data_IF_713762537643
#
_entry.id   IF_713762537643
#
_cell.length_a   1.000
_cell.length_b   1.000
_cell.length_c   1.000
_cell.angle_alpha   90.00
_cell.angle_beta   90.00
_cell.angle_gamma   90.00
#
_symmetry.space_group_name_H-M   'P 1'
#
loop_
_entity.id
_entity.type
_entity.pdbx_description
1 polymer ?
#
# COMPACT_ATOMS: atom_id res chain seq x y z
N UNK A 1 5.20 -14.51 -1.47
CA UNK A 1 4.05 -13.62 -0.81
C UNK A 1 3.46 -13.65 -1.84
N UNK A 2 1.81 -13.58 -2.11
CA UNK A 2 1.10 -12.74 -3.20
C UNK A 2 1.24 -11.18 -2.83
N UNK A 3 1.28 -10.70 -4.29
CA UNK A 3 0.95 -9.29 -4.53
C UNK A 3 -0.51 -9.30 -3.82
N UNK A 4 -0.95 -8.22 -3.33
CA UNK A 4 -2.08 -8.20 -3.66
C UNK A 4 -2.49 -7.59 -5.26
N UNK A 5 -3.40 -8.16 -5.67
CA UNK A 5 -3.84 -8.34 -6.97
C UNK A 5 -4.54 -6.98 -7.53
N UNK A 6 -3.39 -5.97 -6.89
CA UNK A 6 -4.03 -4.46 -7.93
C UNK A 6 -2.75 -4.42 -8.49
N UNK A 7 -2.81 -4.49 -9.75
CA UNK A 7 -1.67 -4.53 -10.75
C UNK A 7 -0.87 -3.29 -10.10
N UNK A 8 0.15 -3.45 -8.94
CA UNK A 8 0.78 -2.44 -8.41
C UNK A 8 1.82 -2.64 -8.93
N UNK A 9 1.81 -1.70 -10.52
CA UNK A 9 2.72 -0.61 -10.95
C UNK A 9 2.31 0.73 -10.54
N UNK A 10 2.56 0.88 -9.45
CA UNK A 10 2.58 2.22 -9.11
C UNK A 10 2.69 3.27 -10.04
N UNK A 11 3.84 3.09 -10.81
CA UNK A 11 4.49 3.90 -11.50
C UNK A 11 3.33 3.79 -13.11
N UNK A 12 2.85 2.78 -13.61
CA UNK A 12 1.98 2.72 -14.59
C UNK A 12 0.93 3.80 -14.57
N UNK A 13 0.24 3.58 -12.95
CA UNK A 13 -1.08 4.63 -12.72
C UNK A 13 -0.60 5.83 -12.98
N UNK A 14 0.51 6.18 -12.07
CA UNK A 14 0.81 7.40 -12.50
C UNK A 14 1.78 7.60 -13.02
N UNK A 15 2.03 6.62 -14.36
CA UNK A 15 2.67 7.32 -15.23
C UNK A 15 2.36 8.37 -15.86
N UNK A 16 2.65 9.66 -16.19
CA UNK A 16 1.82 11.23 -17.15
C UNK A 16 1.81 11.47 -16.14
N UNK A 17 1.53 11.44 -14.80
CA UNK A 17 1.40 12.22 -13.95
C UNK A 17 2.04 13.79 -13.75
N UNK A 18 1.60 14.57 -13.35
CA UNK A 18 2.21 15.63 -12.72
C UNK A 18 3.66 15.57 -11.82
N UNK A 19 4.83 16.03 -11.37
CA UNK A 19 5.57 15.76 -10.44
C UNK A 19 4.60 15.85 -8.92
N UNK A 20 3.72 17.31 -8.85
CA UNK A 20 3.16 17.25 -7.84
C UNK A 20 1.77 16.19 -7.07
N UNK A 21 1.42 15.26 -8.25
CA UNK A 21 0.56 15.05 -7.98
C UNK A 21 1.55 13.73 -7.40
N UNK A 22 2.24 13.16 -8.05
CA UNK A 22 3.57 11.76 -8.22
C UNK A 22 3.88 12.30 -6.32
N UNK A 23 4.70 13.37 -6.04
CA UNK A 23 5.22 14.15 -4.55
C UNK A 23 4.12 13.83 -3.65
N UNK A 24 3.22 14.37 -4.25
CA UNK A 24 1.60 14.21 -2.78
C UNK A 24 1.47 12.03 -2.66
N UNK A 25 1.51 11.54 -3.65
CA UNK A 25 1.34 10.32 -3.65
C UNK A 25 2.45 9.44 -2.64
N UNK A 26 3.74 9.95 -3.07
CA UNK A 26 4.75 9.57 -2.23
C UNK A 26 4.51 10.11 -0.60
N UNK A 27 4.27 11.37 -0.43
CA UNK A 27 4.05 12.22 1.30
C UNK A 27 3.03 10.84 1.56
N UNK A 28 1.77 10.41 0.90
CA UNK A 28 0.88 9.65 1.23
C UNK A 28 0.95 8.66 1.95
N UNK A 29 1.98 7.96 0.58
CA UNK A 29 2.15 6.48 1.56
C UNK A 29 3.01 6.52 2.09
N UNK A 30 3.85 6.97 2.31
CA UNK A 30 4.99 7.46 3.72
C UNK A 30 4.49 7.76 4.89
N UNK A 31 3.53 8.88 4.93
CA UNK A 31 2.27 8.89 6.53
C UNK A 31 1.91 7.89 6.97
N UNK A 32 1.24 7.14 5.79
CA UNK A 32 0.53 5.44 6.06
C UNK A 32 1.38 4.61 6.62
N UNK A 33 2.70 4.37 6.16
CA UNK A 33 3.24 3.20 6.35
C UNK A 33 4.23 3.88 8.09
N UNK A 34 4.28 5.09 8.31
CA UNK A 34 4.66 5.36 9.55
C UNK A 34 3.55 5.42 11.20
N UNK A 35 2.28 5.51 10.54
CA UNK A 35 1.17 6.04 11.37
C UNK A 35 0.80 5.00 12.66
N UNK A 36 1.75 4.29 12.29
CA UNK A 36 1.73 3.59 13.73
C UNK A 36 2.79 3.16 14.53
N UNK A 37 3.55 3.42 14.11
CA UNK A 37 5.11 4.08 14.54
C UNK A 37 6.17 2.69 14.69
N UNK A 38 6.08 2.02 13.82
CA UNK A 38 6.46 0.80 13.78
C UNK A 38 6.63 0.05 11.90
N UNK A 39 7.86 0.37 11.48
CA UNK A 39 7.54 -0.12 9.77
C UNK A 39 8.12 -1.62 9.82
N UNK A 40 7.03 -2.54 9.23
CA UNK A 40 7.67 -3.58 8.95
C UNK A 40 7.66 -3.88 7.52
N UNK A 41 8.46 -4.98 7.62
CA UNK A 41 9.24 -5.65 6.42
C UNK A 41 8.17 -5.19 4.92
N UNK A 42 6.97 -5.98 5.20
CA UNK A 42 5.84 -5.82 4.27
C UNK A 42 5.45 -4.34 3.57
N UNK A 43 5.84 -3.25 4.81
CA UNK A 43 5.76 -1.63 4.23
C UNK A 43 6.40 -1.33 3.98
N UNK A 44 7.65 -1.94 4.10
CA UNK A 44 9.04 -1.27 3.65
C UNK A 44 8.88 -1.35 2.41
N UNK A 45 8.28 -2.65 1.36
CA UNK A 45 8.41 -2.65 0.17
C UNK A 45 7.27 -1.74 -0.51
N UNK A 46 6.38 -1.36 0.05
CA UNK A 46 5.49 -0.09 -0.62
C UNK A 46 6.03 1.29 0.01
N UNK A 47 7.15 1.12 0.38
CA UNK A 47 8.03 2.71 0.81
C UNK A 47 9.09 2.81 -0.20
N UNK A 48 9.59 1.41 -0.53
CA UNK A 48 10.60 1.45 -1.82
C UNK A 48 10.10 1.09 -2.94
N UNK A 49 8.40 0.94 -3.70
CA UNK A 49 7.83 1.42 -4.68
C UNK A 49 8.03 2.80 -4.53
N UNK A 50 7.22 3.41 -3.72
CA UNK A 50 7.05 5.19 -3.81
C UNK A 50 8.40 5.46 -4.17
N UNK A 51 9.67 5.51 -3.33
CA UNK A 51 10.48 6.06 -3.63
C UNK A 51 11.13 5.98 -4.95
N UNK A 52 10.68 4.53 -5.73
CA UNK A 52 11.25 4.94 -7.22
C UNK A 52 10.30 5.72 -8.56
N UNK A 53 9.30 6.46 -7.98
CA UNK A 53 8.64 7.69 -8.27
C UNK A 53 9.21 9.12 -8.26
N UNK A 54 10.54 9.43 -7.28
CA UNK A 54 11.01 10.54 -7.20
C UNK A 54 12.09 10.35 -8.05
N UNK A 55 12.23 12.14 -8.36
CA UNK A 55 13.01 12.35 -10.03
C UNK A 55 14.43 12.18 -9.56
N UNK A 56 14.81 12.15 -8.49
CA UNK A 56 16.31 12.25 -8.14
C UNK A 56 16.62 11.49 -6.91
N UNK A 57 18.26 11.33 -6.20
CA UNK A 57 18.72 10.98 -5.19
C UNK A 57 18.44 11.72 -4.13
N UNK A 58 18.28 13.57 -4.38
CA UNK A 58 18.29 14.12 -2.96
C UNK A 58 16.66 13.93 -2.46
N UNK A 59 16.24 14.06 -3.48
CA UNK A 59 14.45 13.85 -3.05
C UNK A 59 14.50 12.07 -1.79
N UNK A 60 14.59 11.46 -2.61
CA UNK A 60 14.54 10.02 -1.98
C UNK A 60 15.57 10.41 -0.36
N UNK A 61 16.51 10.79 -0.85
CA UNK A 61 17.36 11.03 0.49
C UNK A 61 16.41 11.84 1.90
N UNK A 62 16.24 12.89 1.30
CA UNK A 62 14.65 13.77 2.15
C UNK A 62 13.60 13.12 2.60
N UNK A 63 13.17 12.30 1.65
CA UNK A 63 11.69 11.72 2.22
C UNK A 63 12.08 10.52 3.46
N UNK A 64 13.86 10.02 3.20
CA UNK A 64 13.79 8.75 4.13
C UNK A 64 14.73 9.90 5.09
N UNK A 65 14.91 10.47 5.09
CA UNK A 65 15.52 11.44 6.74
C UNK A 65 13.96 11.79 7.27
N UNK A 66 12.92 12.82 6.45
CA UNK A 66 11.59 12.43 7.14
C UNK A 66 10.80 11.09 7.70
N UNK A 67 10.90 10.23 7.24
CA UNK A 67 10.43 8.74 7.26
C UNK A 67 11.12 8.11 8.68
N UNK A 68 12.73 8.90 8.48
CA UNK A 68 13.50 8.15 10.08
C UNK A 68 13.17 9.03 11.28
N UNK A 69 13.37 10.19 11.22
CA UNK A 69 12.64 11.68 12.15
C UNK A 69 11.04 11.44 12.44
N UNK A 70 10.05 10.75 11.53
CA UNK A 70 9.06 10.66 11.83
C UNK A 70 8.01 11.91 11.67
N UNK A 71 8.74 12.90 11.42
CA UNK A 71 8.34 14.57 10.54
C UNK A 71 8.02 14.54 9.11
N UNK A 72 7.31 13.82 9.01
CA UNK A 72 6.44 13.86 7.23
C UNK A 72 5.73 14.94 7.38
N UNK A 73 5.29 15.43 5.89
CA UNK A 73 4.48 16.56 5.70
C UNK A 73 3.05 15.91 5.74
N UNK A 74 2.44 17.14 6.10
CA UNK A 74 0.63 16.84 6.14
C UNK A 74 0.14 16.63 4.91
N UNK A 75 -0.61 15.63 4.53
CA UNK A 75 -1.61 15.51 3.68
C UNK A 75 -2.63 16.51 3.48
N UNK A 76 -2.66 17.55 2.33
CA UNK A 76 -3.34 18.35 2.06
C UNK A 76 -4.06 18.04 0.81
N UNK A 77 -4.91 18.82 0.60
CA UNK A 77 -5.98 18.85 -0.54
C UNK A 77 -5.45 18.80 -1.86
N UNK A 78 -5.28 17.89 -2.64
CA UNK A 78 -4.91 18.08 -4.07
C UNK A 78 -5.86 17.93 -4.96
N UNK A 79 -5.81 18.64 -6.22
CA UNK A 79 -6.88 18.69 -7.57
C UNK A 79 -6.22 17.55 -8.45
N UNK A 80 -7.15 16.38 -8.48
CA UNK A 80 -6.86 15.38 -9.54
C UNK A 80 -8.65 15.30 -10.29
N UNK A 81 -8.03 14.53 -11.44
CA UNK A 81 -9.34 13.99 -12.12
C UNK A 81 -10.03 12.84 -11.06
N UNK A 82 -10.96 12.93 -11.46
CA UNK A 82 -11.65 11.89 -10.02
C UNK A 82 -11.81 10.57 -9.94
N UNK A 83 -11.67 9.89 -11.39
CA UNK A 83 -11.23 8.58 -11.95
C UNK A 83 -9.75 8.17 -11.84
N UNK A 84 -8.97 9.44 -11.55
CA UNK A 84 -7.48 9.00 -11.45
C UNK A 84 -7.64 9.39 -9.96
N UNK A 85 -8.10 9.95 -8.91
CA UNK A 85 -8.12 10.21 -7.82
C UNK A 85 -8.73 8.81 -6.63
N UNK A 86 -9.80 8.48 -7.39
CA UNK A 86 -10.11 6.87 -7.24
C UNK A 86 -8.88 6.15 -7.46
N UNK A 87 -8.25 5.90 -8.51
CA UNK A 87 -7.36 4.87 -8.14
C UNK A 87 -6.42 4.96 -7.45
N UNK A 88 -5.53 6.58 -7.47
CA UNK A 88 -4.85 6.49 -5.95
C UNK A 88 -5.29 6.02 -4.92
N UNK A 89 -6.65 6.40 -4.50
CA UNK A 89 -7.35 6.12 -3.13
C UNK A 89 -6.95 4.42 -3.44
N UNK A 90 -7.56 3.58 -4.04
CA UNK A 90 -7.65 1.91 -4.19
C UNK A 90 -5.99 1.95 -3.54
N UNK A 91 -5.11 2.26 -4.36
CA UNK A 91 -3.67 2.06 -3.99
C UNK A 91 -3.19 2.56 -2.67
N UNK A 92 -3.53 3.44 -2.53
CA UNK A 92 -3.09 4.21 -0.56
C UNK A 92 -3.74 3.17 0.17
N UNK A 93 -5.19 2.50 -0.09
CA UNK A 93 -6.02 1.62 0.59
C UNK A 93 -5.35 0.49 0.78
N UNK A 94 -4.99 -0.29 -0.36
CA UNK A 94 -4.15 -1.35 -0.35
C UNK A 94 -2.73 -1.33 0.22
N UNK A 95 -1.90 -0.73 0.46
CA UNK A 95 -0.75 -0.06 1.45
C UNK A 95 -0.89 -0.17 2.60
N UNK A 96 -2.52 0.83 3.24
CA UNK A 96 -2.65 0.85 4.51
C UNK A 96 -3.19 -0.36 5.09
N UNK A 97 -3.43 -1.31 4.23
CA UNK A 97 -3.59 -2.71 5.06
C UNK A 97 -3.07 -3.97 4.49
N UNK A 98 -2.08 -3.80 4.09
CA UNK A 98 -0.97 -4.47 3.51
C UNK A 98 0.08 -5.89 5.09
N UNK A 99 -0.34 -4.79 5.93
CA UNK A 99 0.08 -6.05 6.94
C UNK A 99 -1.09 -7.32 7.05
N UNK A 100 -2.24 -6.99 6.66
CA UNK A 100 -3.12 -8.40 6.83
C UNK A 100 -4.51 -7.20 7.74
N UNK A 101 -4.25 -6.05 8.81
CA UNK A 101 -4.81 -5.54 9.73
C UNK A 101 -5.01 -3.70 9.14
N UNK A 102 -5.67 -3.20 9.84
CA UNK A 102 -6.21 -1.59 9.65
C UNK A 102 -5.96 -1.34 10.98
N UNK A 103 -4.59 -0.94 11.45
CA UNK A 103 -4.68 0.01 13.00
C UNK A 103 -5.74 1.15 12.65
N UNK A 104 -6.25 1.49 13.92
CA UNK A 104 -7.08 2.90 14.48
C UNK A 104 -5.82 4.29 13.44
N UNK A 105 -5.01 4.32 13.76
CA UNK A 105 -4.12 5.59 13.14
C UNK A 105 -3.86 5.65 11.68
N UNK A 106 -3.55 4.17 11.22
CA UNK A 106 -3.74 4.05 9.90
C UNK A 106 -4.95 4.62 9.10
N UNK A 107 -6.36 3.88 9.76
CA UNK A 107 -7.40 4.22 9.33
C UNK A 107 -7.93 5.62 9.29
N UNK A 108 -7.60 6.38 10.30
CA UNK A 108 -7.39 8.07 10.25
C UNK A 108 -7.06 8.82 9.39
N UNK A 109 -5.80 8.37 8.83
CA UNK A 109 -4.78 9.09 7.83
C UNK A 109 -5.85 8.74 6.77
N UNK A 110 -6.25 7.42 6.17
CA UNK A 110 -6.49 6.71 4.98
C UNK A 110 -7.88 7.58 4.67
N UNK A 111 -8.41 7.64 5.72
CA UNK A 111 -9.88 8.65 5.72
C UNK A 111 -9.78 10.11 5.00
N UNK A 112 -8.50 10.37 5.99
CA UNK A 112 -8.05 11.91 5.48
C UNK A 112 -7.58 11.70 4.01
N UNK A 113 -6.60 11.02 3.69
CA UNK A 113 -6.31 10.86 2.20
C UNK A 113 -7.34 10.83 1.14
N UNK A 114 -8.71 10.23 1.54
CA UNK A 114 -9.90 10.06 0.75
C UNK A 114 -10.71 11.31 0.83
N UNK A 115 -10.12 12.07 1.62
CA UNK A 115 -11.37 13.79 2.23
C UNK A 115 -10.00 14.65 1.43
N UNK A 116 -8.99 14.78 1.10
CA UNK A 116 -7.94 15.35 -0.06
C UNK A 116 -7.64 15.50 -1.05
N UNK A 117 -8.56 14.15 -1.55
CA UNK A 117 -8.79 13.49 -2.38
C UNK A 117 -10.27 13.76 -3.13
N UNK A 118 -11.14 14.99 -2.50
CA UNK A 118 -12.40 15.26 -2.56
C UNK A 118 -13.44 13.60 -2.95
N UNK A 119 -13.00 12.48 -2.70
CA UNK A 119 -13.72 11.46 -2.05
C UNK A 119 -15.33 11.89 -1.42
N UNK A 120 -16.05 11.37 -1.88
CA UNK A 120 -17.24 11.00 -0.52
C UNK A 120 -17.04 10.03 0.39
N UNK A 121 -17.29 10.00 1.46
CA UNK A 121 -17.68 9.63 3.05
C UNK A 121 -17.94 8.12 2.80
N UNK A 122 -18.70 7.82 2.00
CA UNK A 122 -19.51 6.81 1.61
C UNK A 122 -18.69 5.94 0.57
N UNK A 123 -17.89 6.34 -0.21
CA UNK A 123 -17.24 5.98 -1.44
C UNK A 123 -15.71 5.63 -0.67
N UNK A 124 -15.09 6.32 0.06
CA UNK A 124 -14.21 6.23 0.97
C UNK A 124 -14.27 4.63 2.20
N UNK A 125 -15.17 5.04 2.74
CA UNK A 125 -15.96 3.66 3.61
C UNK A 125 -16.16 1.91 2.54
N UNK A 126 -16.56 2.20 1.45
CA UNK A 126 -17.00 1.30 0.26
C UNK A 126 -15.42 1.00 -0.35
N UNK A 127 -14.50 1.30 -0.49
CA UNK A 127 -13.39 1.23 -1.02
C UNK A 127 -12.23 0.43 0.54
N UNK A 128 -12.94 1.28 1.43
CA UNK A 128 -11.58 0.86 2.88
C UNK A 128 -12.09 -0.64 3.32
N UNK A 129 -13.65 -0.94 2.82
CA UNK A 129 -13.78 -1.90 3.50
C UNK A 129 -13.89 -3.51 2.45
N UNK A 130 -13.46 -2.86 0.98
CA UNK A 130 -13.74 -3.26 0.27
C UNK A 130 -12.35 -4.32 -0.16
N UNK A 131 -11.34 -3.35 0.58
CA UNK A 131 -9.54 -3.77 0.30
C UNK A 131 -9.26 -4.50 1.43
N UNK A 132 -9.84 -4.04 2.81
CA UNK A 132 -10.01 -5.11 3.92
C UNK A 132 -10.33 -6.48 3.19
N UNK A 133 -11.47 -6.34 2.58
CA UNK A 133 -12.03 -8.27 2.51
C UNK A 133 -11.41 -8.90 1.56
N UNK A 134 -10.34 -7.91 0.57
CA UNK A 134 -9.49 -8.38 -0.44
C UNK A 134 -8.58 -9.16 0.18
N UNK A 135 -7.88 -8.85 0.89
CA UNK A 135 -6.01 -9.06 1.83
C UNK A 135 -7.00 -10.29 3.03
N UNK A 136 -8.17 -10.29 3.16
CA UNK A 136 -8.82 -11.51 4.11
C UNK A 136 -8.37 -12.86 2.67
N UNK A 137 -9.13 -12.98 2.04
CA UNK A 137 -8.80 -13.41 0.84
C UNK A 137 -7.60 -14.13 0.53
N UNK A 138 -6.78 -13.09 0.27
CA UNK A 138 -5.45 -13.39 -0.25
C UNK A 138 -4.77 -13.87 0.65
N UNK A 139 -5.35 -13.44 2.07
CA UNK A 139 -4.32 -14.71 3.00
C UNK A 139 -4.80 -15.90 3.21
N UNK A 140 -6.17 -15.73 3.28
CA UNK A 140 -7.06 -17.55 3.26
C UNK A 140 -6.02 -18.09 1.32
N UNK A 141 -5.76 -17.52 0.78
CA UNK A 141 -5.70 -18.03 -0.24
C UNK A 141 -4.48 -18.71 -0.19
N UNK A 142 -3.40 -17.80 -0.07
CA UNK A 142 -1.97 -17.76 0.58
C UNK A 142 -1.34 -19.30 1.70
N UNK A 143 -2.35 -19.12 2.54
CA UNK A 143 -2.51 -20.12 4.06
C UNK A 143 -2.76 -21.30 2.76
N UNK A 144 -3.76 -21.40 1.90
CA UNK A 144 -4.51 -22.94 1.66
C UNK A 144 -3.17 -23.50 0.23
N UNK A 145 -2.80 -22.53 -0.57
CA UNK A 145 -1.70 -22.88 -1.12
C UNK A 145 -0.48 -23.74 -0.24
N UNK A 146 0.23 -22.33 0.78
CA UNK A 146 1.05 -23.50 1.50
C UNK A 146 1.10 -24.79 2.25
N UNK A 147 -0.64 -24.84 2.25
CA UNK A 147 -0.80 -26.65 3.28
C UNK A 147 -0.73 -27.24 1.92
N UNK A 148 -1.32 -27.02 0.55
CA UNK A 148 -1.09 -28.08 -0.33
C UNK A 148 0.51 -28.12 -1.17
N UNK A 149 1.32 -27.33 -1.21
CA UNK A 149 2.80 -27.52 -1.10
C UNK A 149 3.78 -28.35 -0.21
N UNK A 150 2.83 -28.10 1.33
CA UNK A 150 4.02 -28.87 2.56
C UNK A 150 3.13 -30.66 2.08
N UNK A 151 2.37 -30.29 1.89
CA UNK A 151 1.52 -32.38 1.32
C UNK A 151 2.14 -32.58 0.22
N UNK A 152 2.25 -31.95 -1.23
CA UNK A 152 3.29 -32.41 -2.19
C UNK A 152 4.74 -32.80 -1.64
N UNK A 153 5.41 -31.99 -0.89
CA UNK A 153 6.66 -32.45 0.03
C UNK A 153 6.77 -33.69 0.75
N UNK A 154 5.42 -33.95 1.05
CA UNK A 154 5.11 -35.00 1.94
C UNK A 154 4.58 -36.18 1.04
N UNK A 155 4.45 -36.27 0.12
CA UNK A 155 4.23 -37.13 -0.92
C UNK A 155 5.50 -37.44 -1.84
N UNK A 156 6.19 -36.56 -2.25
CA UNK A 156 7.70 -36.62 -2.57
C UNK A 156 8.62 -37.30 -1.59
N UNK A 157 8.83 -37.00 -0.12
CA UNK A 157 9.62 -37.55 0.75
C UNK A 157 9.26 -38.80 0.86
N UNK A 158 8.36 -39.44 0.98
CA UNK A 158 7.21 -40.78 1.04
C UNK A 158 7.53 -41.53 0.45
N UNK A 159 7.91 -41.35 -1.13
CA UNK A 159 8.50 -41.50 -2.29
C UNK A 159 9.83 -42.07 -1.94
N UNK A 160 10.65 -41.58 -2.00
CA UNK A 160 12.32 -41.56 -2.14
C UNK A 160 13.05 -41.85 -0.92
N UNK A 161 12.23 -42.16 0.06
CA UNK A 161 12.70 -42.90 1.64
C UNK A 161 12.56 -44.76 1.28
N UNK A 162 12.02 -44.88 0.27
CA UNK A 162 12.05 -46.47 -0.32
C UNK A 162 12.66 -46.47 -1.30
#
# INVERSE_FOLDING_TARGET
MYKLQLDRELTKVLAGSSKEIRDWVVNAIANIVVADNIIEKHEFVALQEAIGLLDNKDEIHDLMNKVKERKLDEVEKISMDPGFALNVFFILAAIAVIDGNLKKSEADLLKKCGVCLDLENDLIRAVTSWTLKQMSINNKFSKDLNSSNKDRERIINSTIIN
#
